data_IF_734220542336
#
_entry.id   IF_734220542336
#
_cell.length_a   1.000
_cell.length_b   1.000
_cell.length_c   1.000
_cell.angle_alpha   90.00
_cell.angle_beta   90.00
_cell.angle_gamma   90.00
#
_symmetry.space_group_name_H-M   'P 1'
#
loop_
_entity.id
_entity.type
_entity.pdbx_description
1 polymer ?
#
# COMPACT_ATOMS: atom_id res chain seq x y z
N UNK A 1 -40.07 -14.52 -0.82
CA UNK A 1 -38.88 -13.40 -1.18
C UNK A 1 -37.92 -14.41 -0.54
N UNK A 2 -36.75 -14.37 -1.51
CA UNK A 2 -35.84 -15.65 -1.71
C UNK A 2 -34.83 -15.02 -0.66
N UNK A 3 -34.36 -15.17 -0.14
CA UNK A 3 -33.45 -15.54 1.06
C UNK A 3 -31.69 -15.17 -0.03
N UNK A 4 -32.19 -14.83 -1.49
CA UNK A 4 -31.16 -15.23 -2.12
C UNK A 4 -30.08 -13.65 -2.71
N UNK A 5 -31.12 -12.87 -2.09
CA UNK A 5 -30.12 -11.26 -2.50
C UNK A 5 -29.76 -10.93 -1.33
N UNK A 6 -30.06 -11.21 0.16
CA UNK A 6 -29.15 -10.86 1.04
C UNK A 6 -27.84 -11.17 1.22
N UNK A 7 -27.48 -12.50 0.75
CA UNK A 7 -26.82 -13.67 1.00
C UNK A 7 -25.41 -13.00 0.31
N UNK A 8 -25.42 -12.08 -0.75
CA UNK A 8 -24.19 -11.33 -1.21
C UNK A 8 -23.77 -10.25 -0.67
N UNK A 9 -24.80 -9.32 -0.06
CA UNK A 9 -24.41 -8.36 0.95
C UNK A 9 -23.77 -8.59 2.01
N UNK A 10 -23.91 -9.92 2.73
CA UNK A 10 -23.27 -9.46 3.94
C UNK A 10 -22.10 -10.36 3.50
N UNK A 11 -21.86 -11.35 2.69
CA UNK A 11 -20.71 -12.00 2.31
C UNK A 11 -19.62 -10.95 2.01
N UNK A 12 -20.25 -9.53 1.20
CA UNK A 12 -19.35 -8.64 0.74
C UNK A 12 -18.83 -8.15 2.02
N UNK A 13 -19.18 -7.31 2.97
CA UNK A 13 -19.21 -6.79 4.14
C UNK A 13 -18.15 -7.83 5.44
N UNK A 14 -18.58 -9.15 5.13
CA UNK A 14 -17.44 -9.92 5.53
C UNK A 14 -16.36 -10.16 5.38
N UNK A 15 -16.06 -9.84 3.69
CA UNK A 15 -14.87 -10.07 3.36
C UNK A 15 -14.01 -8.72 3.05
N UNK A 16 -14.68 -7.61 3.26
CA UNK A 16 -14.19 -6.02 2.59
C UNK A 16 -13.33 -5.75 4.10
N UNK A 17 -14.47 -5.73 5.31
CA UNK A 17 -13.58 -5.54 6.66
C UNK A 17 -12.43 -5.95 7.07
N UNK A 18 -12.14 -7.47 7.03
CA UNK A 18 -10.69 -8.18 7.15
C UNK A 18 -9.85 -7.36 5.97
N UNK A 19 -10.08 -7.28 4.80
CA UNK A 19 -9.44 -7.02 3.54
C UNK A 19 -8.34 -5.31 4.10
N UNK A 20 -10.01 -4.91 3.91
CA UNK A 20 -8.89 -3.13 4.56
C UNK A 20 -8.25 -3.57 6.11
N UNK A 21 -8.34 -4.19 7.11
CA UNK A 21 -6.74 -4.74 7.91
C UNK A 21 -5.98 -5.08 7.85
N UNK A 22 -6.02 -6.29 6.66
CA UNK A 22 -5.17 -6.61 6.23
C UNK A 22 -3.92 -5.70 5.78
N UNK A 23 -4.84 -4.96 4.70
CA UNK A 23 -3.34 -4.19 3.85
C UNK A 23 -2.76 -3.06 4.41
N UNK A 24 -1.25 -2.98 4.59
CA UNK A 24 0.09 -2.14 4.89
C UNK A 24 -0.32 -1.28 4.09
N UNK A 25 0.50 -1.37 2.33
CA UNK A 25 0.49 -0.74 1.17
C UNK A 25 -0.63 0.07 1.04
N UNK A 26 -1.61 -1.34 0.72
CA UNK A 26 -2.71 -0.47 0.26
C UNK A 26 -3.76 0.63 1.12
N UNK A 27 -3.29 0.80 2.92
CA UNK A 27 -3.85 2.14 3.01
C UNK A 27 -3.35 3.37 3.48
N UNK A 28 -1.66 3.45 2.69
CA UNK A 28 -1.12 3.99 2.69
C UNK A 28 -1.24 4.84 1.73
N UNK A 29 -1.21 4.63 1.04
CA UNK A 29 -1.22 4.97 -0.87
C UNK A 29 -2.77 5.68 -1.20
N UNK A 30 -2.86 6.31 -2.13
CA UNK A 30 -3.99 7.36 -2.83
C UNK A 30 -5.04 6.37 -3.01
N UNK A 31 -5.98 6.57 -2.49
CA UNK A 31 -7.44 5.80 -2.99
C UNK A 31 -8.43 6.41 -3.65
N UNK A 32 -8.73 7.61 -3.77
CA UNK A 32 -9.41 8.86 -4.04
C UNK A 32 -10.15 8.43 -5.83
N UNK A 33 -9.89 7.68 -6.37
CA UNK A 33 -10.27 7.01 -7.46
C UNK A 33 -11.02 5.65 -7.26
N UNK A 34 -11.06 5.12 -6.08
CA UNK A 34 -11.87 3.82 -6.16
C UNK A 34 -12.82 3.68 -6.66
N UNK A 35 -14.08 5.19 -6.36
CA UNK A 35 -15.62 5.34 -6.69
C UNK A 35 -15.65 5.40 -8.11
N UNK A 36 -14.91 5.58 -9.02
CA UNK A 36 -14.96 5.78 -10.16
C UNK A 36 -14.78 4.36 -11.52
N UNK A 37 -14.22 3.31 -10.75
CA UNK A 37 -14.07 1.93 -11.65
C UNK A 37 -15.27 0.94 -11.31
N UNK A 38 -15.84 0.72 -12.79
CA UNK A 38 -17.24 -0.12 -12.94
C UNK A 38 -16.68 -1.42 -13.31
N UNK A 39 -15.39 -1.71 -13.79
CA UNK A 39 -15.25 -3.25 -14.71
C UNK A 39 -13.84 -3.46 -15.14
N UNK A 40 -13.27 -4.28 -15.56
CA UNK A 40 -12.63 -4.80 -15.83
C UNK A 40 -12.04 -4.16 -17.04
N UNK A 41 -10.49 -3.93 -17.07
CA UNK A 41 -10.42 -3.04 -18.13
C UNK A 41 -10.84 -1.17 -17.86
N UNK A 42 -11.43 -0.84 -16.84
CA UNK A 42 -11.66 0.54 -17.21
C UNK A 42 -10.17 1.18 -16.95
N UNK A 43 -10.27 2.49 -17.29
CA UNK A 43 -9.20 3.34 -17.02
C UNK A 43 -9.43 4.58 -16.49
N UNK A 44 -9.10 5.19 -15.39
CA UNK A 44 -9.01 6.58 -14.44
C UNK A 44 -7.84 7.08 -15.07
N UNK A 45 -7.87 8.85 -15.41
CA UNK A 45 -7.37 9.33 -16.19
C UNK A 45 -6.80 10.19 -14.71
N UNK A 46 -5.72 10.78 -14.22
CA UNK A 46 -4.96 11.66 -13.13
C UNK A 46 -4.67 12.44 -14.09
N UNK A 47 -5.32 13.86 -14.41
CA UNK A 47 -4.80 14.76 -14.57
C UNK A 47 -3.63 15.46 -13.53
N UNK A 48 -2.47 15.95 -13.93
CA UNK A 48 -1.40 16.52 -12.92
C UNK A 48 -1.32 17.95 -14.16
N UNK A 49 -1.72 19.10 -13.26
CA UNK A 49 -1.22 20.37 -13.41
C UNK A 49 0.27 20.36 -13.59
N UNK A 50 1.14 21.08 -14.26
CA UNK A 50 1.98 21.82 -14.77
C UNK A 50 2.13 22.64 -13.21
N UNK A 51 3.57 22.99 -13.46
CA UNK A 51 4.35 23.81 -12.56
C UNK A 51 4.06 25.20 -13.27
N UNK A 52 3.45 26.60 -12.38
CA UNK A 52 2.80 27.45 -12.39
C UNK A 52 4.69 28.58 -12.39
N UNK A 53 4.90 29.30 -13.49
CA UNK A 53 5.96 30.14 -13.05
C UNK A 53 5.80 31.17 -12.76
N UNK A 54 6.37 32.15 -11.53
CA UNK A 54 6.35 32.94 -11.19
C UNK A 54 7.21 34.03 -11.59
N UNK A 55 6.72 34.94 -12.26
CA UNK A 55 7.65 36.21 -12.89
C UNK A 55 7.45 37.71 -12.03
N UNK A 56 8.96 38.42 -12.21
CA UNK A 56 8.60 39.47 -11.58
C UNK A 56 7.67 40.87 -11.98
N UNK A 57 6.77 41.56 -11.49
CA UNK A 57 5.91 42.51 -11.66
C UNK A 57 6.96 43.75 -12.03
N UNK A 58 6.84 44.14 -13.38
CA UNK A 58 6.86 45.26 -13.38
C UNK A 58 5.99 46.41 -13.55
N UNK A 59 5.95 47.41 -12.80
CA UNK A 59 4.84 48.68 -12.90
C UNK A 59 5.03 49.14 -14.61
N UNK A 60 3.44 49.04 -15.01
CA UNK A 60 3.07 49.32 -16.63
C UNK A 60 3.76 48.32 -17.62
N UNK A 61 4.59 47.09 -17.20
CA UNK A 61 4.57 46.48 -18.39
C UNK A 61 2.95 45.32 -18.58
N UNK A 62 2.84 44.97 -19.70
CA UNK A 62 2.10 43.67 -19.83
C UNK A 62 2.34 42.77 -19.01
N UNK A 63 1.62 41.83 -18.45
CA UNK A 63 1.88 40.49 -17.98
C UNK A 63 1.80 39.17 -19.15
N UNK A 64 2.54 38.61 -19.37
CA UNK A 64 3.07 37.09 -20.06
C UNK A 64 1.68 36.18 -19.56
N UNK A 65 0.78 35.34 -20.33
CA UNK A 65 -0.12 34.75 -19.69
C UNK A 65 0.45 33.37 -19.99
N UNK A 66 0.71 32.09 -18.92
CA UNK A 66 1.19 31.16 -19.24
C UNK A 66 -0.10 30.13 -19.45
N UNK A 67 -0.39 29.67 -20.77
CA UNK A 67 -0.91 28.51 -21.12
C UNK A 67 -0.83 26.88 -19.88
N UNK A 68 -1.56 26.76 -18.96
CA UNK A 68 -1.47 25.36 -18.48
C UNK A 68 -0.86 23.82 -19.24
N UNK A 69 -0.20 23.34 -19.09
CA UNK A 69 0.16 21.96 -19.42
C UNK A 69 -0.29 21.31 -18.18
N UNK A 70 -1.49 20.40 -18.92
CA UNK A 70 -1.62 19.01 -18.10
C UNK A 70 -1.00 17.82 -18.31
N UNK A 71 0.09 17.16 -18.31
CA UNK A 71 0.06 15.85 -18.14
C UNK A 71 -1.05 14.93 -17.88
N UNK A 72 -1.68 14.12 -18.83
CA UNK A 72 -2.88 13.07 -18.27
C UNK A 72 -1.81 12.08 -17.99
N UNK A 73 -1.65 11.53 -16.52
CA UNK A 73 -1.51 9.71 -16.62
C UNK A 73 -2.81 8.72 -16.20
N UNK A 74 -2.52 7.72 -16.72
CA UNK A 74 -3.94 6.85 -17.26
C UNK A 74 -3.83 5.58 -15.93
N UNK A 75 -4.30 5.76 -15.04
CA UNK A 75 -4.48 4.39 -14.36
C UNK A 75 -5.49 3.33 -14.65
N UNK A 76 -5.00 2.02 -14.94
CA UNK A 76 -5.62 0.65 -15.10
C UNK A 76 -5.73 -0.41 -14.31
N UNK A 77 -7.10 -0.79 -14.90
CA UNK A 77 -7.74 -1.73 -13.69
C UNK A 77 -7.15 -2.69 -14.70
N UNK A 78 -6.05 -3.56 -14.40
CA UNK A 78 -5.72 -4.91 -15.17
C UNK A 78 -5.61 -6.18 -14.24
N UNK A 79 -5.25 -5.65 -13.10
CA UNK A 79 -5.37 -6.71 -12.40
C UNK A 79 -6.69 -7.54 -11.51
N UNK A 80 -7.27 -8.61 -12.00
CA UNK A 80 -8.22 -9.49 -11.54
C UNK A 80 -7.66 -10.36 -10.77
N UNK A 81 -8.18 -10.84 -9.34
CA UNK A 81 -8.12 -12.09 -8.39
C UNK A 81 -9.17 -12.64 -7.76
N UNK A 82 -9.53 -13.75 -7.83
CA UNK A 82 -10.76 -14.90 -7.77
C UNK A 82 -10.54 -16.03 -6.57
N UNK A 83 -11.17 -15.73 -5.45
CA UNK A 83 -11.14 -16.82 -5.09
C UNK A 83 -12.59 -17.79 -5.08
N UNK A 84 -12.04 -18.80 -4.47
CA UNK A 84 -13.58 -20.01 -4.56
C UNK A 84 -13.14 -20.60 -3.53
N UNK A 85 -13.75 -21.23 -2.60
CA UNK A 85 -14.17 -22.27 -1.67
C UNK A 85 -15.66 -23.00 -1.28
N UNK A 86 -15.39 -24.40 -1.15
CA UNK A 86 -16.51 -24.88 -0.55
C UNK A 86 -16.49 -25.54 0.90
N UNK A 87 -17.41 -25.31 0.99
CA UNK A 87 -17.80 -26.04 2.37
C UNK A 87 -18.78 -27.53 2.21
N UNK A 88 -18.37 -28.44 2.60
CA UNK A 88 -19.70 -29.69 2.81
C UNK A 88 -20.60 -29.57 3.48
N UNK A 89 -21.59 -30.21 3.24
CA UNK A 89 -23.12 -29.69 3.81
C UNK A 89 -23.15 -30.89 5.36
N UNK A 90 -22.59 -31.78 5.24
CA UNK A 90 -22.07 -32.62 6.53
C UNK A 90 -20.85 -31.97 7.67
N UNK A 91 -20.34 -31.20 6.69
CA UNK A 91 -19.33 -30.43 7.75
C UNK A 91 -20.00 -29.17 8.07
N UNK A 92 -20.85 -28.21 7.37
CA UNK A 92 -22.06 -27.21 7.85
C UNK A 92 -22.78 -28.08 9.26
N UNK A 93 -23.17 -29.00 8.90
CA UNK A 93 -24.22 -29.23 10.58
C UNK A 93 -23.53 -30.35 11.26
N UNK A 94 -22.13 -30.34 11.06
CA UNK A 94 -21.25 -30.77 12.17
C UNK A 94 -20.30 -29.31 12.75
N UNK A 95 -20.06 -28.77 12.06
CA UNK A 95 -19.19 -27.86 12.36
C UNK A 95 -19.96 -26.52 12.63
N UNK A 96 -19.64 -26.02 13.76
CA UNK A 96 -20.25 -24.69 14.28
C UNK A 96 -19.86 -23.18 12.83
N UNK A 97 -20.90 -22.60 13.04
CA UNK A 97 -21.09 -21.52 11.86
C UNK A 97 -20.09 -20.44 11.98
N UNK A 98 -19.01 -20.90 12.36
CA UNK A 98 -17.74 -19.98 12.31
C UNK A 98 -16.60 -20.19 11.18
N UNK A 99 -17.00 -21.20 10.81
CA UNK A 99 -15.99 -22.05 9.66
C UNK A 99 -16.28 -20.84 8.39
N UNK A 100 -16.98 -20.99 7.86
CA UNK A 100 -17.09 -20.12 6.61
C UNK A 100 -16.77 -18.57 7.07
N UNK A 101 -17.34 -18.00 8.01
CA UNK A 101 -16.49 -16.92 8.45
C UNK A 101 -15.02 -16.76 8.59
N UNK A 102 -14.25 -18.01 9.09
CA UNK A 102 -12.69 -17.75 8.85
C UNK A 102 -12.53 -18.23 7.34
N UNK A 103 -13.03 -19.05 6.53
CA UNK A 103 -12.55 -18.98 5.42
C UNK A 103 -13.10 -18.00 5.03
N UNK A 104 -13.50 -16.93 5.24
CA UNK A 104 -13.57 -15.21 4.19
C UNK A 104 -12.77 -14.79 4.88
N UNK A 105 -12.51 -14.81 5.97
CA UNK A 105 -11.50 -13.81 6.44
C UNK A 105 -9.92 -14.07 6.04
N UNK A 106 -9.52 -15.87 5.72
CA UNK A 106 -8.77 -16.31 5.38
C UNK A 106 -8.55 -15.89 3.26
N UNK A 107 -9.74 -15.84 2.94
CA UNK A 107 -9.70 -15.08 1.48
C UNK A 107 -9.19 -13.81 1.36
N UNK A 108 -10.01 -12.68 2.33
CA UNK A 108 -9.73 -11.42 2.45
C UNK A 108 -8.22 -10.91 2.47
N UNK A 109 -7.68 -11.77 3.46
CA UNK A 109 -5.95 -11.94 4.16
C UNK A 109 -5.11 -12.61 2.79
N UNK A 110 -5.26 -13.49 1.73
CA UNK A 110 -4.77 -13.76 1.03
C UNK A 110 -4.90 -12.76 -0.35
N UNK A 111 -6.19 -12.07 -0.58
CA UNK A 111 -6.30 -10.69 -1.69
C UNK A 111 -5.52 -9.99 -1.21
N UNK A 112 -5.29 -9.40 0.25
CA UNK A 112 -4.59 -8.01 0.52
C UNK A 112 -2.86 -8.59 0.38
N UNK A 113 -2.47 -9.46 0.68
CA UNK A 113 -1.40 -10.24 0.49
C UNK A 113 -0.98 -9.69 -1.19
N UNK A 114 -1.91 -10.26 -1.73
CA UNK A 114 -1.44 -10.18 -3.36
C UNK A 114 -1.25 -8.53 -3.73
N UNK A 115 -2.14 -7.59 -3.30
CA UNK A 115 -2.38 -6.22 -3.79
C UNK A 115 -0.98 -5.46 -3.06
N UNK A 116 -0.94 -6.19 -1.75
CA UNK A 116 0.39 -5.02 -1.00
C UNK A 116 1.62 -5.48 -1.87
N UNK A 117 1.83 -7.01 -2.22
CA UNK A 117 2.97 -7.36 -3.40
C UNK A 117 3.15 -6.82 -4.37
N UNK A 118 1.46 -6.49 -5.46
CA UNK A 118 1.67 -5.64 -6.74
C UNK A 118 1.92 -4.08 -6.30
N UNK A 119 1.75 -3.36 -5.16
CA UNK A 119 2.12 -2.07 -4.93
C UNK A 119 3.63 -1.92 -4.73
N UNK A 120 3.97 -3.05 -3.63
CA UNK A 120 5.69 -2.85 -3.42
C UNK A 120 6.14 -3.08 -4.63
N UNK A 121 5.90 -4.24 -5.73
CA UNK A 121 6.58 -4.17 -6.93
C UNK A 121 6.73 -2.81 -7.55
N UNK A 122 6.09 -1.62 -7.69
CA UNK A 122 5.98 -0.16 -7.68
C UNK A 122 7.53 0.62 -7.66
N UNK A 123 8.28 -0.24 -6.55
CA UNK A 123 9.56 0.21 -6.59
C UNK A 123 10.77 0.35 -8.04
N UNK A 124 10.30 -0.52 -8.58
CA UNK A 124 10.93 0.34 -10.18
C UNK A 124 10.90 1.29 -10.60
N UNK A 125 9.37 1.88 -10.43
CA UNK A 125 9.26 3.04 -11.10
C UNK A 125 9.14 4.50 -10.01
N UNK A 126 9.94 3.86 -9.42
CA UNK A 126 10.67 5.08 -8.09
C UNK A 126 11.82 6.01 -8.71
N UNK A 127 11.29 7.42 -8.38
CA UNK A 127 12.27 7.91 -9.34
C UNK A 127 13.72 8.91 -8.31
N UNK A 128 12.97 8.59 -7.16
CA UNK A 128 14.45 8.79 -5.88
C UNK A 128 14.95 7.16 -5.77
N UNK A 129 16.31 7.31 -5.96
CA UNK A 129 16.96 5.93 -5.68
C UNK A 129 18.32 5.82 -5.00
N UNK A 130 18.23 5.88 -3.40
CA UNK A 130 19.69 5.71 -2.92
C UNK A 130 20.11 4.46 -2.98
N UNK A 131 21.65 4.83 -2.76
CA UNK A 131 22.43 3.68 -2.56
C UNK A 131 22.33 2.70 -2.15
N UNK A 132 22.93 1.41 -2.41
CA UNK A 132 22.85 0.06 -1.87
C UNK A 132 23.94 -0.02 -0.66
N UNK A 133 22.96 0.03 0.84
CA UNK A 133 23.07 -0.14 2.29
C UNK A 133 23.15 -1.16 2.35
N UNK A 134 23.90 -1.58 3.29
CA UNK A 134 24.33 -2.93 4.74
C UNK A 134 23.66 -2.13 6.05
N UNK A 135 22.66 -2.27 6.39
CA UNK A 135 22.11 -2.48 7.30
C UNK A 135 22.85 -2.60 8.91
N UNK A 136 23.08 -1.58 9.78
CA UNK A 136 23.61 -1.84 10.76
C UNK A 136 22.62 -0.70 12.13
N UNK A 137 23.27 -1.28 13.09
CA UNK A 137 22.47 -0.11 14.07
C UNK A 137 22.83 1.59 14.30
N UNK A 138 24.09 1.30 13.90
CA UNK A 138 24.71 2.69 13.37
C UNK A 138 24.38 3.47 12.10
N UNK A 139 24.09 2.65 11.34
CA UNK A 139 23.75 3.63 10.04
C UNK A 139 22.52 3.34 9.63
N UNK A 140 21.64 2.49 10.02
CA UNK A 140 20.02 2.98 9.89
C UNK A 140 19.64 4.49 9.95
N UNK A 141 19.88 5.12 11.13
CA UNK A 141 19.68 6.73 10.84
C UNK A 141 19.74 7.99 9.89
N UNK A 142 21.63 7.49 9.52
CA UNK A 142 22.01 8.11 8.66
C UNK A 142 20.80 7.38 7.10
N UNK A 143 20.77 6.30 6.87
CA UNK A 143 19.93 5.65 6.16
C UNK A 143 19.01 6.36 5.59
N UNK A 144 17.96 6.75 6.69
CA UNK A 144 16.71 7.30 7.24
C UNK A 144 16.62 8.64 6.24
N UNK A 145 17.55 9.61 7.03
CA UNK A 145 18.24 10.95 6.89
C UNK A 145 18.26 11.24 5.38
N UNK A 146 19.48 10.25 4.81
CA UNK A 146 19.20 10.56 3.46
C UNK A 146 17.89 10.06 2.19
N UNK A 147 16.77 8.82 3.23
CA UNK A 147 15.50 9.39 2.40
C UNK A 147 15.12 10.77 2.46
N UNK A 148 15.27 11.38 3.83
CA UNK A 148 14.40 12.21 3.63
C UNK A 148 15.08 13.81 3.30
N UNK A 149 16.33 14.02 2.95
CA UNK A 149 16.75 14.43 2.09
C UNK A 149 16.27 14.66 0.80
N UNK A 150 16.41 13.48 -0.03
CA UNK A 150 16.02 12.91 -1.33
C UNK A 150 14.59 13.66 -1.46
N UNK A 151 13.54 13.36 -0.28
CA UNK A 151 12.44 13.49 -0.31
C UNK A 151 12.24 15.46 -0.24
N UNK A 152 13.26 16.06 0.17
CA UNK A 152 13.25 17.47 0.66
C UNK A 152 13.93 17.93 -0.54
N UNK A 153 14.65 17.36 -1.50
CA UNK A 153 15.50 17.68 -2.80
C UNK A 153 14.37 17.79 -3.59
N UNK A 154 13.23 16.74 -3.78
CA UNK A 154 12.16 16.93 -4.69
C UNK A 154 11.38 17.45 -4.17
N UNK A 155 11.23 18.60 -3.34
CA UNK A 155 9.70 19.60 -3.03
C UNK A 155 8.61 18.98 -2.55
N UNK A 156 9.63 17.46 -1.33
CA UNK A 156 7.89 16.85 -1.27
C UNK A 156 7.58 17.43 -0.14
N UNK A 157 6.00 17.18 0.56
CA UNK A 157 5.73 17.44 1.63
C UNK A 157 6.37 17.17 2.68
N UNK A 158 6.52 17.97 3.71
CA UNK A 158 7.12 17.24 4.84
C UNK A 158 5.87 16.29 5.85
N UNK A 159 4.26 16.68 5.68
CA UNK A 159 3.38 15.74 6.11
C UNK A 159 3.25 14.63 5.78
N UNK A 160 2.92 13.62 6.02
CA UNK A 160 2.42 12.15 5.61
C UNK A 160 3.15 11.56 4.71
N UNK A 161 4.35 11.54 4.65
CA UNK A 161 5.49 10.87 4.82
C UNK A 161 5.47 9.62 5.57
N UNK A 162 5.64 8.12 4.50
CA UNK A 162 5.45 6.74 4.48
C UNK A 162 6.87 5.97 4.50
N UNK A 163 6.91 5.34 5.08
CA UNK A 163 8.08 4.44 5.20
C UNK A 163 7.43 3.15 5.47
N UNK A 164 7.81 2.19 4.26
CA UNK A 164 7.05 0.74 4.42
C UNK A 164 8.70 -0.17 4.30
N UNK A 165 9.43 -0.93 5.30
CA UNK A 165 10.47 -1.50 5.89
C UNK A 165 9.82 -3.45 5.96
N UNK A 166 10.81 -4.11 5.71
CA UNK A 166 11.00 -5.48 6.10
C UNK A 166 11.10 -5.66 7.22
N UNK A 167 10.78 -6.62 7.81
CA UNK A 167 10.96 -6.80 9.90
C UNK A 167 12.17 -7.10 9.76
N UNK A 168 13.32 -7.70 8.83
CA UNK A 168 14.51 -7.52 9.48
C UNK A 168 15.41 -6.06 9.47
N UNK A 169 14.52 -5.30 8.58
CA UNK A 169 14.88 -3.63 8.52
C UNK A 169 14.66 -3.43 9.79
N UNK A 170 13.19 -3.69 10.15
CA UNK A 170 12.81 -2.87 11.20
C UNK A 170 13.63 -3.25 12.79
N UNK A 171 13.91 -4.46 12.54
CA UNK A 171 14.77 -4.95 14.17
C UNK A 171 16.17 -3.93 13.96
N UNK A 172 17.21 -3.65 13.04
CA UNK A 172 17.65 -2.95 12.76
C UNK A 172 17.14 -1.30 13.40
N UNK A 173 16.03 -1.16 12.57
CA UNK A 173 15.41 0.45 13.12
C UNK A 173 15.30 0.48 14.90
N UNK A 174 14.91 -0.42 15.48
CA UNK A 174 15.22 -0.36 16.63
C UNK A 174 15.37 -0.83 17.60
N UNK A 175 16.85 -1.82 17.16
CA UNK A 175 17.94 -2.03 18.07
C UNK A 175 19.09 -0.08 17.98
N UNK A 176 18.30 -0.14 16.93
CA UNK A 176 19.12 1.64 16.68
C UNK A 176 18.72 3.04 17.44
N UNK A 177 17.27 2.55 17.57
CA UNK A 177 16.35 3.31 18.41
C UNK A 177 16.65 3.72 20.10
N UNK A 178 16.55 2.09 20.59
CA UNK A 178 16.62 1.47 22.09
C UNK A 178 18.26 1.70 22.40
N UNK A 179 19.17 2.06 21.62
CA UNK A 179 20.61 2.21 22.28
C UNK A 179 21.55 1.08 21.93
N UNK A 180 20.84 -0.24 21.42
CA UNK A 180 21.38 -1.41 21.39
C UNK A 180 22.48 -1.19 20.49
N UNK A 181 23.61 -0.56 20.75
CA UNK A 181 25.21 -0.76 19.86
C UNK A 181 25.84 0.42 20.19
N UNK A 182 25.46 1.84 19.63
CA UNK A 182 26.35 2.94 20.78
C UNK A 182 25.62 3.84 21.59
N UNK A 183 26.23 4.51 22.62
CA UNK A 183 25.66 5.37 23.04
C UNK A 183 25.02 6.91 22.28
N UNK A 184 24.33 6.54 21.61
CA UNK A 184 23.18 7.17 21.13
C UNK A 184 22.37 7.70 22.15
N UNK A 185 22.43 8.38 22.51
CA UNK A 185 21.18 9.42 23.82
C UNK A 185 20.10 9.90 22.77
N UNK A 186 18.77 8.85 22.38
CA UNK A 186 18.03 9.40 21.64
C UNK A 186 16.96 9.56 22.90
N UNK A 187 16.68 10.94 22.68
CA UNK A 187 15.37 11.32 23.51
C UNK A 187 14.01 10.10 23.10
N UNK A 188 13.93 9.83 24.32
CA UNK A 188 12.64 8.56 24.42
C UNK A 188 11.37 8.68 23.38
N UNK A 189 12.01 8.85 22.03
CA UNK A 189 10.41 8.55 21.61
C UNK A 189 9.32 8.07 21.24
N UNK A 190 9.94 6.79 22.11
CA UNK A 190 8.56 6.00 22.15
C UNK A 190 7.84 5.66 23.63
N UNK A 191 7.11 6.76 23.81
CA UNK A 191 6.58 6.45 25.11
C UNK A 191 4.97 5.85 25.33
N UNK A 192 4.90 5.51 24.11
CA UNK A 192 3.54 5.32 23.84
C UNK A 192 3.40 4.06 23.40
N UNK A 193 3.74 2.56 23.70
CA UNK A 193 3.49 1.28 22.85
C UNK A 193 3.98 0.73 21.64
N UNK A 194 5.05 0.54 21.88
CA UNK A 194 6.22 0.42 20.71
C UNK A 194 5.78 -0.21 19.67
N UNK A 195 4.71 -1.43 19.29
CA UNK A 195 4.55 -1.82 18.27
C UNK A 195 2.56 -2.60 18.22
N UNK A 196 2.17 -1.78 17.39
CA UNK A 196 0.76 -2.01 17.32
C UNK A 196 0.41 -2.02 15.98
N UNK A 197 0.19 -2.76 15.24
CA UNK A 197 -0.82 -3.49 13.81
C UNK A 197 0.80 -3.35 12.86
N UNK A 198 1.83 -2.91 13.48
CA UNK A 198 2.46 -3.27 11.92
C UNK A 198 3.27 -1.54 12.11
N UNK A 199 2.90 -0.95 12.87
CA UNK A 199 3.37 0.47 12.70
C UNK A 199 4.50 0.89 14.06
N UNK A 200 6.15 1.21 13.22
CA UNK A 200 6.78 1.16 14.77
C UNK A 200 7.20 2.37 15.41
N UNK A 201 6.44 3.55 14.29
CA UNK A 201 6.79 4.82 14.64
C UNK A 201 7.05 6.01 13.92
N UNK A 202 7.35 6.84 14.48
CA UNK A 202 7.64 8.57 13.73
C UNK A 202 9.43 8.61 13.65
N UNK A 203 9.92 8.67 12.52
CA UNK A 203 11.54 9.37 12.48
C UNK A 203 11.70 9.84 11.56
N UNK A 204 12.39 11.01 12.06
CA UNK A 204 13.38 12.01 10.73
C UNK A 204 11.60 12.38 9.49
N UNK A 205 10.15 12.43 10.58
CA UNK A 205 9.53 12.96 9.77
C UNK A 205 8.44 12.09 8.69
N UNK A 206 8.93 10.59 8.84
CA UNK A 206 8.52 9.33 8.11
C UNK A 206 7.66 8.92 9.12
N UNK A 207 6.68 8.41 9.30
CA UNK A 207 5.33 7.46 9.86
C UNK A 207 5.95 5.69 9.17
N UNK A 208 6.99 5.05 9.58
CA UNK A 208 7.33 3.71 9.19
C UNK A 208 6.59 2.65 9.92
N UNK A 209 6.69 1.54 9.01
CA UNK A 209 5.59 0.99 8.91
C UNK A 209 6.54 -0.58 8.31
N UNK A 210 5.98 -2.02 9.03
CA UNK A 210 6.59 -3.09 8.59
C UNK A 210 5.74 -4.19 7.74
N UNK A 211 6.20 -4.78 6.79
CA UNK A 211 4.99 -5.61 6.11
C UNK A 211 6.39 -6.51 5.35
N UNK A 212 6.23 -7.91 5.25
CA UNK A 212 6.80 -8.69 4.72
C UNK A 212 6.56 -8.77 2.95
N UNK A 213 5.98 -8.24 2.48
CA UNK A 213 5.62 -8.01 1.31
C UNK A 213 6.64 -6.81 0.72
N UNK A 214 7.71 -6.20 1.01
CA UNK A 214 8.63 -5.71 0.65
C UNK A 214 9.44 -6.49 0.09
N UNK A 215 9.37 -6.08 -1.93
CA UNK A 215 10.20 -6.80 -2.53
C UNK A 215 11.84 -7.04 -2.36
N UNK A 216 12.01 -7.91 -2.97
CA UNK A 216 13.11 -8.63 -2.76
C UNK A 216 14.25 -8.49 -4.44
N UNK A 217 14.93 -7.40 -4.71
CA UNK A 217 15.97 -7.48 -5.80
C UNK A 217 16.81 -8.91 -6.29
N UNK A 218 17.39 -8.93 -5.26
CA UNK A 218 18.57 -10.25 -5.03
C UNK A 218 18.10 -11.04 -3.74
N UNK A 219 19.17 -12.19 -4.13
CA UNK A 219 18.72 -12.73 -2.44
C UNK A 219 19.29 -11.83 -1.50
N UNK A 220 18.87 -11.95 0.19
CA UNK A 220 18.60 -11.01 1.12
C UNK A 220 19.02 -9.03 0.82
N UNK A 221 18.40 -8.75 -0.44
CA UNK A 221 18.32 -7.81 -0.78
C UNK A 221 17.24 -7.41 -0.54
N UNK A 222 16.17 -6.35 0.07
CA UNK A 222 15.09 -5.50 -0.13
C UNK A 222 15.14 -4.52 -0.42
N UNK A 223 13.97 -3.75 -1.33
CA UNK A 223 13.74 -2.85 -1.27
C UNK A 223 12.79 -2.54 -0.70
N UNK A 224 13.00 -1.34 0.54
CA UNK A 224 12.15 -1.05 0.80
C UNK A 224 11.27 0.53 1.02
N UNK A 225 9.97 0.67 0.55
CA UNK A 225 9.84 2.28 -0.19
C UNK A 225 9.55 3.40 0.65
N UNK A 226 9.87 4.56 0.48
CA UNK A 226 9.26 5.48 1.23
C UNK A 226 8.81 6.83 0.41
N UNK A 227 7.94 7.17 0.34
CA UNK A 227 7.05 8.07 -0.22
C UNK A 227 6.21 8.72 0.65
N UNK A 228 5.45 10.10 -0.21
CA UNK A 228 4.10 10.76 0.37
C UNK A 228 3.18 10.31 -0.21
N UNK A 229 1.85 10.48 0.19
CA UNK A 229 0.71 9.31 -0.02
C UNK A 229 -0.15 10.04 -1.63
N UNK A 230 0.26 10.82 -2.07
CA UNK A 230 0.23 11.55 -3.84
C UNK A 230 1.04 10.77 -4.77
N UNK A 231 1.90 10.00 -4.12
CA UNK A 231 3.10 9.05 -4.77
C UNK A 231 2.45 8.06 -5.88
N UNK A 232 1.43 7.17 -5.17
CA UNK A 232 1.11 6.51 -5.39
C UNK A 232 -0.28 6.18 -5.15
N UNK A 233 -1.01 5.85 -6.88
CA UNK A 233 -2.36 5.90 -6.90
C UNK A 233 -2.84 4.42 -6.73
N UNK A 234 -3.81 3.60 -5.83
CA UNK A 234 -4.63 2.78 -5.86
C UNK A 234 -6.06 2.73 -6.32
N UNK A 235 -6.30 1.97 -6.79
CA UNK A 235 -8.01 1.46 -7.13
C UNK A 235 -8.34 0.25 -6.91
N UNK A 236 -8.77 0.00 -5.89
CA UNK A 236 -9.61 -1.43 -6.38
C UNK A 236 -10.78 -1.51 -5.78
N UNK A 237 -11.64 -2.45 -6.32
CA UNK A 237 -13.50 -3.13 -6.29
C UNK A 237 -13.65 -4.51 -6.44
N UNK A 238 -14.50 -4.62 -5.07
CA UNK A 238 -14.82 -6.13 -5.06
C UNK A 238 -16.35 -6.39 -6.14
N UNK A 239 -15.72 -6.85 -7.40
CA UNK A 239 -16.57 -6.73 -8.73
C UNK A 239 -17.71 -7.67 -8.54
N UNK A 240 -17.78 -8.92 -7.88
CA UNK A 240 -18.71 -9.90 -7.65
C UNK A 240 -18.32 -11.02 -6.37
N UNK A 241 -19.40 -11.33 -5.88
CA UNK A 241 -19.55 -12.76 -4.66
C UNK A 241 -20.66 -13.37 -5.18
N UNK A 242 -20.75 -14.91 -5.40
CA UNK A 242 -21.69 -15.65 -5.32
C UNK A 242 -21.34 -16.52 -4.86
N UNK A 243 -22.26 -17.02 -4.09
CA UNK A 243 -23.04 -18.85 -3.30
C UNK A 243 -23.06 -19.31 -4.70
N UNK A 244 -22.57 -20.23 -4.64
CA UNK A 244 -23.02 -21.38 -6.12
C UNK A 244 -23.20 -22.98 -5.32
N UNK A 245 -24.17 -24.26 -5.38
CA UNK A 245 -24.31 -25.33 -5.20
C UNK A 245 -23.38 -25.78 -6.51
N UNK A 246 -22.46 -26.71 -6.02
CA UNK A 246 -21.77 -27.45 -7.25
C UNK A 246 -23.12 -28.81 -7.40
N UNK A 247 -23.25 -28.96 -8.52
CA UNK A 247 -24.01 -30.15 -9.08
C UNK A 247 -23.24 -31.51 -8.95
N UNK A 248 -22.03 -31.48 -8.38
CA UNK A 248 -21.45 -32.77 -8.55
C UNK A 248 -21.17 -33.02 -6.82
N UNK A 249 -21.18 -31.89 -5.93
CA UNK A 249 -21.05 -32.29 -4.60
C UNK A 249 -22.45 -31.50 -3.92
N UNK A 250 -22.35 -32.10 -2.62
CA UNK A 250 -22.90 -31.90 -1.58
C UNK A 250 -22.72 -30.46 -0.96
N UNK A 251 -22.37 -29.56 -1.62
CA UNK A 251 -21.54 -28.01 -0.85
C UNK A 251 -22.10 -27.17 -1.23
N UNK A 252 -21.93 -25.59 -0.50
CA UNK A 252 -22.15 -24.82 -0.76
C UNK A 252 -20.69 -24.08 -1.42
N UNK A 253 -20.73 -23.80 -2.56
CA UNK A 253 -19.44 -22.84 -3.26
C UNK A 253 -19.13 -21.61 -2.84
N UNK A 254 -18.67 -20.54 -2.09
CA UNK A 254 -18.50 -19.41 -2.42
C UNK A 254 -17.51 -18.80 -3.33
N UNK A 255 -17.51 -17.91 -4.25
CA UNK A 255 -17.09 -17.15 -5.39
C UNK A 255 -16.59 -15.80 -5.00
N UNK A 256 -15.47 -15.50 -5.51
CA UNK A 256 -15.59 -13.55 -5.56
C UNK A 256 -14.42 -13.42 -6.73
N UNK A 257 -14.55 -12.16 -7.06
CA UNK A 257 -14.00 -11.60 -7.64
C UNK A 257 -13.13 -10.19 -7.05
N UNK A 258 -12.55 -9.42 -7.55
CA UNK A 258 -11.49 -8.59 -7.21
C UNK A 258 -11.02 -7.81 -8.19
N UNK A 259 -11.04 -6.89 -8.47
CA UNK A 259 -10.57 -6.24 -9.68
C UNK A 259 -9.71 -5.16 -8.78
N UNK A 260 -8.17 -4.55 -9.47
CA UNK A 260 -7.55 -3.58 -8.97
C UNK A 260 -6.79 -3.28 -10.16
N UNK A 261 -5.95 -2.04 -9.80
CA UNK A 261 -5.22 -1.27 -10.21
C UNK A 261 -4.05 -0.37 -9.42
N UNK A 262 -2.77 -0.06 -10.09
CA UNK A 262 -1.71 0.15 -8.84
C UNK A 262 -1.27 1.21 -10.22
N UNK A 263 -1.02 2.41 -10.04
CA UNK A 263 0.22 3.55 -10.80
C UNK A 263 0.61 4.34 -9.75
N UNK A 264 2.61 4.28 -9.91
CA UNK A 264 2.90 5.62 -9.78
C UNK A 264 2.66 6.90 -10.88
N UNK A 265 1.97 7.77 -9.45
CA UNK A 265 1.50 9.41 -10.67
C UNK A 265 2.53 10.18 -10.17
N UNK A 266 3.60 10.26 -8.90
CA UNK A 266 4.78 11.08 -9.12
C UNK A 266 5.98 10.27 -8.70
N UNK A 267 6.39 10.10 -9.83
CA UNK A 267 7.87 9.29 -9.62
C UNK A 267 8.50 9.94 -8.67
N UNK A 268 9.11 11.75 -8.71
CA UNK A 268 9.62 12.23 -7.79
C UNK A 268 9.79 12.49 -6.27
N UNK A 269 8.56 11.91 -5.86
CA UNK A 269 7.70 11.96 -4.13
C UNK A 269 8.45 10.24 -3.92
N UNK A 270 8.53 9.44 -4.87
CA UNK A 270 8.70 7.80 -4.71
C UNK A 270 10.34 7.33 -4.82
N UNK A 271 10.48 7.17 -3.37
CA UNK A 271 11.97 6.28 -3.38
C UNK A 271 12.25 5.33 -2.74
N UNK A 272 12.94 4.34 -3.23
CA UNK A 272 13.26 3.23 -2.53
C UNK A 272 15.11 3.50 -2.66
N UNK A 273 15.26 2.01 -1.89
CA UNK A 273 17.01 1.73 -1.81
C UNK A 273 17.00 0.54 -1.42
N UNK A 274 18.30 -0.03 -2.14
CA UNK A 274 18.38 -1.21 -1.93
C UNK A 274 19.68 -1.68 -1.11
N UNK A 275 18.64 -2.34 0.17
CA UNK A 275 19.39 -2.91 1.33
C UNK A 275 19.06 -3.97 1.73
N UNK A 276 20.36 -4.51 2.05
CA UNK A 276 20.98 -5.66 2.47
C UNK A 276 21.03 -5.73 4.37
N UNK A 277 19.73 -7.03 4.82
CA UNK A 277 19.64 -7.05 6.18
C UNK A 277 20.04 -7.85 6.72
#
# INVERSE_FOLDING_TARGET
>A
MGLDTFVPSIWSANLLSPLYKALVFGNVVNRDYEGEIQQYGDSVRINEIGDITVSDYTKYSALSWQELTSAQKTLYIDQAKSFSFGVDDVDTAQSKPKVMQEAMSRAAYAIADEIDQHIAGLYTDAGITIGATVLSAGIVLEWIAEAAEGLNEANASTNGRMMIVHPKQATHILLALTGGGAEINVPKVFDNGLIANGYIGSVYGFDIMMSNNVQQSSAGVYQPLFFTRPAISFAGQLAKIQTVNREDHFDQGVKGLYLYGSKVVRPAILGTCAVTA
#
